data_IF_255531366201
#
_entry.id   IF_255531366201
#
_cell.length_a   1.000
_cell.length_b   1.000
_cell.length_c   1.000
_cell.angle_alpha   90.00
_cell.angle_beta   90.00
_cell.angle_gamma   90.00
#
_symmetry.space_group_name_H-M   'P 1'
#
loop_
_entity.id
_entity.type
_entity.pdbx_description
1 polymer ?
#
# COMPACT_ATOMS: atom_id res chain seq x y z
N UNK A 1 -16.18 10.46 4.33
CA UNK A 1 -15.29 10.69 4.82
C UNK A 1 -14.15 9.46 4.60
N UNK A 2 -12.54 10.40 4.61
CA UNK A 2 -11.45 9.81 4.12
C UNK A 2 -10.80 9.52 5.41
N UNK A 3 -10.38 7.90 4.73
CA UNK A 3 -10.03 7.31 6.13
C UNK A 3 -8.83 6.62 5.85
N UNK A 4 -7.46 6.95 6.79
CA UNK A 4 -6.31 6.13 6.60
C UNK A 4 -6.07 5.70 7.59
N UNK A 5 -5.31 4.77 6.75
CA UNK A 5 -4.77 3.53 7.28
C UNK A 5 -3.07 3.24 6.77
N UNK A 6 -2.36 2.87 8.00
CA UNK A 6 -1.37 2.83 8.17
C UNK A 6 -0.58 1.55 8.76
N UNK A 7 0.03 0.75 8.01
CA UNK A 7 0.45 -0.17 8.27
C UNK A 7 2.08 -1.15 7.46
N UNK A 8 2.89 -1.69 7.89
CA UNK A 8 3.93 -2.68 7.90
C UNK A 8 3.61 -3.92 7.20
N UNK A 9 4.48 -3.79 6.07
CA UNK A 9 4.63 -5.37 5.95
C UNK A 9 5.96 -5.99 6.22
N UNK A 10 6.01 -7.32 6.40
CA UNK A 10 6.93 -7.71 7.72
C UNK A 10 7.33 -9.52 6.49
N UNK A 11 8.28 -9.86 6.38
CA UNK A 11 8.76 -10.92 5.50
C UNK A 11 8.17 -12.33 6.87
N UNK A 12 8.83 -12.08 7.80
CA UNK A 12 8.97 -12.77 9.36
C UNK A 12 9.07 -11.34 10.65
N UNK A 13 8.60 -11.85 11.46
CA UNK A 13 8.87 -11.01 12.73
C UNK A 13 9.58 -10.18 12.63
N UNK A 14 10.89 -10.32 12.14
CA UNK A 14 11.93 -9.58 12.14
C UNK A 14 12.78 -8.89 11.31
N UNK A 15 11.93 -8.88 10.14
CA UNK A 15 12.12 -8.05 8.77
C UNK A 15 11.15 -7.24 8.19
N UNK A 16 10.87 -5.60 8.31
CA UNK A 16 10.29 -4.89 7.55
C UNK A 16 10.22 -4.78 6.28
N UNK A 17 9.46 -5.34 5.21
CA UNK A 17 9.57 -5.20 3.65
C UNK A 17 9.23 -3.79 2.79
N UNK A 18 7.98 -3.65 3.42
CA UNK A 18 7.41 -1.92 3.51
C UNK A 18 6.55 -1.28 4.63
N UNK A 19 6.85 0.20 3.83
CA UNK A 19 5.06 0.81 4.66
C UNK A 19 4.39 1.25 3.82
N UNK A 20 3.41 1.05 4.36
CA UNK A 20 2.28 0.99 3.65
C UNK A 20 0.73 1.59 3.84
N UNK A 21 1.25 3.16 3.27
CA UNK A 21 -0.40 3.99 3.75
C UNK A 21 -1.30 4.15 2.47
N UNK A 22 -2.33 3.97 3.54
CA UNK A 22 -3.58 3.67 2.50
C UNK A 22 -5.08 4.59 2.63
N UNK A 23 -5.20 5.68 2.09
CA UNK A 23 -6.13 6.53 2.26
C UNK A 23 -7.51 5.92 1.17
N UNK A 24 -8.40 6.12 2.04
CA UNK A 24 -9.66 5.63 1.47
C UNK A 24 -11.09 6.25 1.66
N UNK A 25 -11.68 6.63 0.59
CA UNK A 25 -13.30 7.06 0.85
C UNK A 25 -13.94 5.89 1.69
N UNK A 26 -14.59 6.26 3.13
CA UNK A 26 -16.12 5.39 3.34
C UNK A 26 -16.62 5.15 2.25
N UNK A 27 -16.46 3.43 1.14
CA UNK A 27 -17.30 3.05 0.03
C UNK A 27 -18.88 2.81 0.72
N UNK A 28 -19.50 2.58 0.05
CA UNK A 28 -20.97 2.40 0.28
C UNK A 28 -21.23 0.63 0.74
N UNK A 29 -20.41 0.19 1.12
CA UNK A 29 -19.93 -1.12 1.69
C UNK A 29 -19.43 -1.49 2.65
N UNK A 30 -20.56 -1.72 3.69
CA UNK A 30 -20.42 -1.64 5.31
C UNK A 30 -19.16 -2.99 5.33
N UNK A 31 -19.26 -4.14 4.75
CA UNK A 31 -18.26 -4.95 4.58
C UNK A 31 -17.15 -4.56 4.49
N UNK A 32 -16.46 -4.33 3.91
CA UNK A 32 -15.62 -3.89 2.97
C UNK A 32 -15.16 -2.67 3.92
N UNK A 33 -15.68 -1.84 4.73
CA UNK A 33 -15.46 -0.94 5.62
C UNK A 33 -14.65 -1.49 7.23
N UNK A 34 -15.37 -2.74 7.72
CA UNK A 34 -15.14 -3.42 8.85
C UNK A 34 -13.79 -4.20 8.86
N UNK A 35 -14.05 -4.94 7.40
CA UNK A 35 -12.47 -5.70 7.34
C UNK A 35 -11.08 -4.48 7.22
N UNK A 36 -11.70 -3.28 6.91
CA UNK A 36 -10.34 -2.35 6.99
C UNK A 36 -9.78 -2.27 8.20
N UNK A 37 -11.30 -1.92 8.57
CA UNK A 37 -10.67 -1.51 10.62
C UNK A 37 -10.57 -2.44 11.43
N UNK A 38 -10.20 -3.81 10.88
CA UNK A 38 -10.16 -4.84 11.54
C UNK A 38 -8.51 -4.68 11.63
N UNK A 39 -7.74 -4.39 10.70
CA UNK A 39 -6.71 -4.14 10.59
C UNK A 39 -5.72 -5.51 10.08
N UNK A 40 -5.76 -6.55 10.96
CA UNK A 40 -5.32 -7.58 10.44
C UNK A 40 -5.00 -8.10 9.22
N UNK A 41 -6.10 -7.61 7.89
CA UNK A 41 -5.81 -8.49 6.97
C UNK A 41 -5.46 -7.40 5.65
N UNK A 42 -4.36 -8.11 4.84
CA UNK A 42 -3.96 -7.27 3.66
C UNK A 42 -5.50 -6.78 2.63
N UNK A 43 -4.93 -5.49 2.53
CA UNK A 43 -6.14 -5.14 1.22
C UNK A 43 -6.56 -5.60 0.17
N UNK A 44 -5.28 -6.01 -0.35
CA UNK A 44 -5.43 -7.07 -1.66
C UNK A 44 -6.05 -8.09 -1.17
N UNK A 45 -6.25 -9.03 -0.15
CA UNK A 45 -6.68 -10.37 0.25
C UNK A 45 -8.11 -10.11 0.15
N UNK A 46 -8.47 -8.57 1.23
CA UNK A 46 -9.71 -8.32 1.25
C UNK A 46 -10.38 -8.37 0.05
N UNK A 47 -9.80 -7.28 -1.09
CA UNK A 47 -10.79 -7.21 -1.97
C UNK A 47 -11.06 -8.54 -2.88
N UNK A 48 -9.68 -9.61 -2.92
CA UNK A 48 -10.29 -10.72 -3.73
C UNK A 48 -10.99 -11.42 -2.54
N UNK A 49 -11.09 -11.16 -1.21
CA UNK A 49 -12.44 -12.47 -1.03
C UNK A 49 -13.76 -11.89 -0.75
N UNK A 50 -13.86 -10.83 -1.11
CA UNK A 50 -15.17 -10.22 -1.44
C UNK A 50 -15.36 -10.37 -2.94
N UNK A 51 -14.58 -10.96 -3.98
CA UNK A 51 -14.49 -11.14 -5.27
C UNK A 51 -15.11 -9.28 -5.66
N UNK A 52 -14.60 -8.18 -5.22
CA UNK A 52 -14.53 -6.87 -5.87
C UNK A 52 -13.95 -6.54 -7.48
N UNK A 53 -14.67 -6.65 -8.63
CA UNK A 53 -13.54 -6.04 -9.71
C UNK A 53 -12.73 -4.64 -9.42
N UNK A 54 -11.92 -4.57 -9.60
CA UNK A 54 -11.33 -3.83 -9.75
C UNK A 54 -9.64 -3.55 -10.43
N UNK A 55 -9.69 -2.41 -11.00
CA UNK A 55 -8.90 -1.64 -11.52
C UNK A 55 -7.53 -0.72 -10.95
N UNK A 56 -5.73 -1.14 -10.99
CA UNK A 56 -5.08 -0.50 -10.56
C UNK A 56 -4.48 0.31 -11.53
N UNK A 57 -4.30 1.28 -10.86
CA UNK A 57 -3.10 2.27 -12.09
C UNK A 57 -2.65 3.28 -11.09
N UNK A 58 -1.30 3.11 -11.38
CA UNK A 58 -0.15 3.42 -11.13
C UNK A 58 -0.07 5.17 -11.27
N UNK A 59 0.61 5.62 -10.37
CA UNK A 59 0.29 7.40 -11.00
C UNK A 59 1.73 7.90 -10.49
N UNK A 60 2.88 7.10 -9.66
CA UNK A 60 3.90 8.05 -9.00
C UNK A 60 4.68 6.81 -8.68
N UNK A 61 6.09 6.88 -9.18
CA UNK A 61 7.06 5.72 -8.55
C UNK A 61 8.26 6.57 -8.76
N UNK A 62 9.10 6.55 -7.65
CA UNK A 62 10.35 7.18 -7.78
C UNK A 62 10.88 6.62 -6.25
N UNK A 63 11.97 7.91 -6.05
CA UNK A 63 12.66 7.65 -4.65
C UNK A 63 12.38 8.55 -3.34
N UNK A 64 12.08 8.09 -2.35
CA UNK A 64 12.06 9.32 -1.51
C UNK A 64 12.88 9.23 -0.28
N UNK A 65 13.44 10.01 -0.03
CA UNK A 65 14.43 10.13 1.29
C UNK A 65 13.39 9.89 2.60
N UNK A 66 13.24 9.22 3.57
CA UNK A 66 12.06 9.16 4.66
C UNK A 66 13.40 8.54 5.75
N UNK A 67 12.33 8.41 6.64
CA UNK A 67 12.82 7.40 8.02
C UNK A 67 12.33 6.62 8.15
N UNK A 68 13.69 5.39 8.23
CA UNK A 68 13.05 3.50 7.84
C UNK A 68 13.82 3.28 9.17
N UNK A 69 13.76 2.19 10.24
CA UNK A 69 14.33 1.65 10.98
C UNK A 69 15.13 2.49 11.74
N UNK A 70 14.70 3.86 11.90
CA UNK A 70 15.59 5.00 12.94
C UNK A 70 16.48 5.64 11.95
N UNK A 71 17.08 5.20 10.82
CA UNK A 71 17.29 6.09 10.29
C UNK A 71 17.08 6.44 9.03
N UNK A 72 17.46 7.84 8.81
CA UNK A 72 17.31 8.62 7.20
C UNK A 72 17.97 8.09 5.94
N UNK A 73 16.71 6.97 5.22
CA UNK A 73 17.14 6.38 4.02
C UNK A 73 16.72 6.72 2.53
N UNK A 74 17.62 6.55 0.96
CA UNK A 74 16.91 6.61 0.42
C UNK A 74 15.46 5.63 -0.05
N UNK A 75 14.65 5.59 -0.33
CA UNK A 75 13.78 4.13 -0.23
C UNK A 75 13.24 4.72 -1.69
N UNK A 76 13.18 3.26 -2.65
CA UNK A 76 12.15 3.54 -3.44
C UNK A 76 10.36 3.24 -3.30
N UNK A 77 9.50 3.56 -3.77
CA UNK A 77 8.45 4.25 -3.64
C UNK A 77 7.50 4.15 -4.98
N UNK A 78 6.18 3.56 -4.69
CA UNK A 78 5.17 3.33 -5.62
C UNK A 78 3.75 4.12 -4.88
N UNK A 79 3.39 5.09 -5.74
CA UNK A 79 1.57 5.38 -5.35
C UNK A 79 0.92 5.26 -6.56
N UNK A 80 -0.28 4.25 -6.07
CA UNK A 80 -1.19 4.18 -6.98
C UNK A 80 -2.75 4.23 -6.72
N UNK A 81 -3.38 4.61 -7.63
CA UNK A 81 -5.26 4.41 -6.94
C UNK A 81 -5.62 2.74 -7.60
N UNK A 82 -6.56 2.21 -6.72
CA UNK A 82 -7.63 1.15 -6.86
C UNK A 82 -8.96 1.89 -7.13
N UNK A 83 -9.44 1.55 -8.54
CA UNK A 83 -10.72 1.84 -8.84
C UNK A 83 -11.72 0.58 -8.46
N UNK A 84 -13.10 0.94 -8.06
CA UNK A 84 -13.99 0.07 -7.64
C UNK A 84 -15.05 0.34 -8.23
N UNK A 85 -15.98 -0.40 -9.25
CA UNK A 85 -16.66 0.32 -10.15
C UNK A 85 -16.45 1.55 -10.85
N UNK A 86 -15.75 1.73 -10.89
CA UNK A 86 -14.79 3.04 -12.05
C UNK A 86 -14.73 4.39 -11.05
N UNK A 87 -15.04 4.40 -9.68
CA UNK A 87 -15.12 5.00 -8.90
C UNK A 87 -13.49 4.96 -8.26
N UNK A 88 -12.66 5.99 -8.42
CA UNK A 88 -11.30 5.86 -6.78
C UNK A 88 -11.74 5.45 -5.67
N UNK A 89 -11.07 4.07 -4.84
CA UNK A 89 -11.58 4.29 -3.81
C UNK A 89 -10.28 4.07 -3.01
N UNK A 90 -9.38 3.76 -3.42
CA UNK A 90 -8.33 4.17 -2.42
C UNK A 90 -7.04 4.41 -2.82
N UNK A 91 -6.32 4.85 -2.33
CA UNK A 91 -4.93 5.86 -2.69
C UNK A 91 -3.77 5.34 -1.77
N UNK A 92 -2.87 4.69 -2.36
CA UNK A 92 -1.67 3.90 -1.59
C UNK A 92 -0.13 4.38 -1.97
N UNK A 93 0.43 4.42 -1.04
CA UNK A 93 1.49 4.81 -1.10
C UNK A 93 1.98 3.70 -0.04
N UNK A 94 3.57 2.71 -0.88
CA UNK A 94 4.15 1.63 -0.65
C UNK A 94 5.59 2.38 -0.71
N UNK A 95 5.99 2.54 0.81
CA UNK A 95 7.77 2.88 0.38
C UNK A 95 8.74 1.43 0.76
N UNK A 96 9.70 0.92 0.34
CA UNK A 96 10.20 -0.30 0.04
C UNK A 96 11.57 0.10 0.88
N UNK A 97 11.81 -0.81 2.03
CA UNK A 97 12.98 -1.49 2.47
C UNK A 97 14.08 -0.99 1.79
N UNK A 98 15.10 -0.43 1.51
CA UNK A 98 16.18 -0.54 0.39
C UNK A 98 17.04 -1.43 0.34
N UNK A 99 17.11 -2.54 1.20
CA UNK A 99 17.73 -3.58 1.49
C UNK A 99 17.34 -4.77 0.88
N UNK A 100 15.31 -4.57 0.51
CA UNK A 100 15.14 -6.26 -0.08
C UNK A 100 14.73 -5.76 -1.48
N UNK A 101 14.93 -4.24 -1.93
CA UNK A 101 15.39 -3.85 -3.59
C UNK A 101 16.06 -4.45 -3.96
N UNK A 102 16.02 -5.30 -4.80
CA UNK A 102 17.52 -5.88 -5.79
C UNK A 102 17.44 -4.60 -6.60
N UNK A 103 18.68 -3.71 -6.87
CA UNK A 103 18.45 -2.87 -7.85
C UNK A 103 18.05 -2.58 -9.13
N UNK A 104 16.68 -2.30 -9.32
CA UNK A 104 16.81 -2.30 -10.61
C UNK A 104 17.53 -1.68 -11.85
N UNK A 105 18.12 -2.88 -12.56
CA UNK A 105 19.47 -2.68 -13.19
C UNK A 105 19.21 -1.94 -14.24
N UNK A 106 20.43 -0.49 -13.70
CA UNK A 106 20.75 0.33 -14.35
C UNK A 106 20.68 -0.40 -16.03
N UNK A 107 20.02 0.42 -16.89
CA UNK A 107 20.34 -0.01 -18.17
C UNK A 107 21.50 0.64 -18.94
N UNK A 108 22.30 -0.97 -18.76
CA UNK A 108 23.69 -0.30 -19.37
C UNK A 108 23.70 0.42 -20.89
#
# INVERSE_FOLDING_TARGET
MVVERLSDLYLDDSLKISTNRVLFKTANNPKLIEEIFNGRVPLGKIISSLNLPHIRKINKIGNIKTIFDHEVRVCAFKEYVIYLHSEPQFIITEIFNPDYILPIYEDK
#
